data_IF_581167467570
#
_entry.id   IF_581167467570
#
_cell.length_a   1.000
_cell.length_b   1.000
_cell.length_c   1.000
_cell.angle_alpha   90.00
_cell.angle_beta   90.00
_cell.angle_gamma   90.00
#
_symmetry.space_group_name_H-M   'P 1'
#
loop_
_entity.id
_entity.type
_entity.pdbx_description
1 polymer ?
#
# COMPACT_ATOMS: atom_id res chain seq x y z
N UNK A 1 -18.87 -8.71 -9.52
CA UNK A 1 -18.63 -7.89 -10.64
C UNK A 1 -17.29 -7.66 -9.79
N UNK A 2 -16.11 -7.70 -11.17
CA UNK A 2 -14.85 -6.92 -10.34
C UNK A 2 -15.20 -5.63 -10.24
N UNK A 3 -15.17 -5.11 -8.94
CA UNK A 3 -15.47 -3.13 -8.99
C UNK A 3 -14.62 -2.56 -9.86
N UNK A 4 -15.24 -1.39 -9.52
CA UNK A 4 -14.12 -0.50 -10.72
C UNK A 4 -12.91 0.09 -10.61
N UNK A 5 -12.19 -0.25 -11.40
CA UNK A 5 -10.40 -0.09 -11.07
C UNK A 5 -9.63 0.84 -11.50
N UNK A 6 -10.09 2.14 -10.85
CA UNK A 6 -10.03 3.57 -11.21
C UNK A 6 -8.48 3.84 -11.47
N UNK A 7 -7.87 3.48 -10.66
CA UNK A 7 -6.30 3.56 -11.17
C UNK A 7 -5.86 2.73 -12.53
N UNK A 8 -6.69 2.12 -13.01
CA UNK A 8 -6.11 1.07 -14.33
C UNK A 8 -6.91 1.68 -15.51
N UNK A 9 -8.32 2.16 -14.99
CA UNK A 9 -8.69 3.48 -15.76
C UNK A 9 -8.16 4.32 -16.28
N UNK A 10 -7.35 5.46 -15.84
CA UNK A 10 -6.51 6.20 -15.53
C UNK A 10 -5.07 5.60 -16.65
N UNK A 11 -4.69 5.21 -16.32
CA UNK A 11 -3.77 4.49 -16.96
C UNK A 11 -4.08 3.87 -18.36
N UNK A 12 -5.37 3.48 -18.78
CA UNK A 12 -5.51 2.97 -20.16
C UNK A 12 -5.85 4.47 -20.81
N UNK A 13 -5.88 5.54 -19.97
CA UNK A 13 -6.32 6.88 -21.01
C UNK A 13 -7.85 7.35 -20.47
N UNK A 14 -8.32 6.41 -19.62
CA UNK A 14 -9.90 7.54 -19.60
C UNK A 14 -10.30 8.66 -18.45
N UNK A 15 -10.80 9.45 -18.66
CA UNK A 15 -11.14 10.46 -17.65
C UNK A 15 -11.68 9.77 -16.57
N UNK A 16 -11.34 10.62 -15.51
CA UNK A 16 -11.99 9.87 -13.74
C UNK A 16 -11.57 10.73 -13.04
N UNK A 17 -12.90 11.25 -12.62
CA UNK A 17 -13.03 11.89 -11.26
C UNK A 17 -13.60 11.60 -9.81
N UNK A 18 -12.84 12.06 -8.73
CA UNK A 18 -11.45 12.24 -8.54
C UNK A 18 -10.26 12.08 -9.31
N UNK A 19 -9.32 12.18 -9.80
CA UNK A 19 -7.95 11.58 -9.67
C UNK A 19 -7.93 10.24 -8.84
N UNK A 20 -7.32 9.64 -9.48
CA UNK A 20 -6.74 8.15 -8.43
C UNK A 20 -5.26 8.85 -7.76
N UNK A 21 -4.98 8.89 -6.09
CA UNK A 21 -4.09 8.83 -5.59
C UNK A 21 -3.38 7.38 -5.48
N UNK A 22 -1.88 7.77 -5.17
CA UNK A 22 -1.19 6.78 -4.21
C UNK A 22 -0.01 7.52 -3.97
N UNK A 23 1.10 7.03 -3.65
CA UNK A 23 2.21 7.49 -2.95
C UNK A 23 3.42 6.47 -3.44
N UNK A 24 4.63 6.37 -3.92
CA UNK A 24 5.77 6.01 -3.69
C UNK A 24 6.47 6.09 -2.29
N UNK A 25 6.45 4.62 -1.60
CA UNK A 25 6.83 4.64 -0.03
C UNK A 25 5.28 5.18 0.61
N UNK A 26 4.32 5.02 0.46
CA UNK A 26 3.36 4.45 0.71
C UNK A 26 3.18 4.23 2.49
N UNK A 27 4.08 2.86 2.41
CA UNK A 27 4.23 1.88 3.82
C UNK A 27 5.78 2.19 4.32
N UNK A 28 6.32 2.40 5.08
CA UNK A 28 7.64 3.53 5.52
C UNK A 28 7.23 4.04 6.74
N UNK A 29 8.43 4.22 7.43
CA UNK A 29 8.72 4.85 9.01
C UNK A 29 7.80 6.32 9.15
N UNK A 30 7.41 6.89 8.34
CA UNK A 30 6.42 7.80 8.78
C UNK A 30 5.42 7.45 9.20
N UNK A 31 5.03 6.42 9.64
CA UNK A 31 3.57 5.30 9.98
C UNK A 31 3.93 4.50 11.14
N UNK A 32 3.38 5.07 12.86
CA UNK A 32 3.71 3.78 13.53
C UNK A 32 3.32 2.81 13.50
N UNK A 33 2.02 2.29 12.82
CA UNK A 33 1.98 0.85 12.81
C UNK A 33 3.08 0.03 11.70
N UNK A 34 3.20 0.84 11.10
CA UNK A 34 4.80 0.12 10.16
C UNK A 34 6.02 0.06 11.14
N UNK A 35 5.88 1.19 11.64
CA UNK A 35 7.59 0.67 12.88
C UNK A 35 7.01 -0.04 13.83
N UNK A 36 5.83 -0.44 14.27
CA UNK A 36 5.77 -1.73 15.76
C UNK A 36 5.31 -3.24 14.29
N UNK A 37 5.23 -3.10 13.52
CA UNK A 37 5.55 -4.11 12.47
C UNK A 37 6.92 -4.44 12.49
N UNK A 38 7.62 -3.74 12.14
CA UNK A 38 9.12 -3.56 11.58
C UNK A 38 10.15 -3.94 12.78
N UNK A 39 9.37 -3.50 14.18
CA UNK A 39 10.04 -4.17 15.53
C UNK A 39 9.43 -5.40 15.52
N UNK A 40 8.45 -6.28 15.46
CA UNK A 40 8.16 -7.58 14.99
C UNK A 40 8.92 -8.27 14.16
N UNK A 41 9.17 -7.67 13.55
CA UNK A 41 10.21 -8.72 12.21
C UNK A 41 11.28 -8.79 12.62
N UNK A 42 11.83 -8.03 13.81
CA UNK A 42 13.70 -7.68 13.66
C UNK A 42 14.61 -7.36 12.95
N UNK A 43 15.03 -7.43 11.53
CA UNK A 43 15.21 -7.11 10.58
C UNK A 43 14.49 -6.32 9.15
N UNK A 44 14.85 -5.90 8.43
CA UNK A 44 14.05 -5.19 7.25
C UNK A 44 13.96 -6.57 6.14
N UNK A 45 14.74 -7.35 6.36
CA UNK A 45 14.93 -8.60 5.32
C UNK A 45 13.65 -9.51 5.56
N UNK A 46 13.85 -9.79 6.97
CA UNK A 46 13.01 -10.39 7.61
C UNK A 46 11.69 -9.97 7.09
N UNK A 47 11.02 -8.52 7.03
CA UNK A 47 10.08 -8.23 6.96
C UNK A 47 9.37 -8.28 5.38
N UNK A 48 10.37 -8.12 4.56
CA UNK A 48 10.17 -8.41 3.23
C UNK A 48 10.42 -10.61 2.85
N UNK A 49 10.67 -10.97 3.48
CA UNK A 49 10.45 -12.29 3.18
C UNK A 49 9.71 -13.07 4.14
N UNK A 50 9.20 -12.17 5.17
CA UNK A 50 7.59 -12.68 5.63
C UNK A 50 6.52 -12.25 5.08
N UNK A 51 5.74 -13.38 3.83
CA UNK A 51 4.54 -12.96 3.21
C UNK A 51 3.41 -12.45 4.01
N UNK A 52 3.13 -12.62 5.36
CA UNK A 52 2.25 -12.05 6.63
C UNK A 52 2.48 -10.38 6.55
N UNK A 53 3.95 -10.50 6.82
CA UNK A 53 3.81 -9.41 7.47
C UNK A 53 4.51 -8.23 6.14
N UNK A 54 4.69 -8.69 5.29
CA UNK A 54 4.39 -8.01 3.98
C UNK A 54 2.70 -7.52 3.46
N UNK A 55 2.41 -8.28 3.70
CA UNK A 55 0.72 -8.23 3.44
C UNK A 55 0.31 -7.01 4.08
N UNK A 56 0.68 -7.27 5.70
CA UNK A 56 -0.09 -6.36 6.66
C UNK A 56 0.98 -4.81 6.36
N UNK A 57 2.33 -4.61 6.18
CA UNK A 57 2.82 -3.35 5.85
C UNK A 57 1.79 -2.99 4.60
N UNK A 58 1.56 -3.86 3.04
CA UNK A 58 1.50 -3.57 2.04
C UNK A 58 0.06 -2.73 2.11
N UNK A 59 -0.77 -3.12 3.24
CA UNK A 59 -2.35 -2.78 3.36
C UNK A 59 -2.59 -1.37 4.44
N UNK A 60 -1.61 -1.49 5.36
CA UNK A 60 -1.72 -0.19 5.89
C UNK A 60 -1.66 1.43 5.71
N UNK A 61 -1.27 1.71 4.17
CA UNK A 61 -1.81 3.30 4.13
C UNK A 61 -2.87 2.92 3.23
N UNK A 62 -3.46 1.72 2.87
CA UNK A 62 -4.57 1.77 2.09
C UNK A 62 -5.86 2.01 2.90
N UNK A 63 -6.29 1.37 4.64
CA UNK A 63 -6.59 1.55 5.40
C UNK A 63 -6.74 2.34 6.19
N UNK A 64 -5.52 3.34 6.30
CA UNK A 64 -5.00 4.70 6.66
C UNK A 64 -5.95 5.61 6.22
N UNK A 65 -5.35 6.04 4.70
CA UNK A 65 -5.88 6.83 3.69
C UNK A 65 -6.72 6.74 2.66
N UNK A 66 -7.01 5.21 2.56
CA UNK A 66 -7.93 4.76 1.23
C UNK A 66 -7.07 4.99 -0.21
N UNK A 67 -6.08 5.56 -0.10
CA UNK A 67 -5.38 5.44 -1.17
C UNK A 67 -6.16 4.56 -2.52
N UNK A 68 -5.79 4.84 -4.00
CA UNK A 68 -6.48 3.88 -4.67
C UNK A 68 -5.66 2.98 -5.23
N UNK A 69 -4.31 2.89 -4.77
CA UNK A 69 -3.74 1.63 -5.27
C UNK A 69 -2.09 1.30 -4.19
N UNK A 70 -2.39 0.02 -3.79
CA UNK A 70 -0.95 -0.41 -3.25
C UNK A 70 0.40 -0.92 -4.05
N UNK A 71 1.50 -0.78 -3.46
CA UNK A 71 2.48 -0.88 -3.94
C UNK A 71 2.93 -2.07 -3.10
N UNK A 72 3.23 -3.44 -3.54
CA UNK A 72 3.79 -3.98 -2.62
C UNK A 72 5.60 -3.82 -1.91
N UNK A 73 5.48 -4.37 -0.95
CA UNK A 73 6.36 -4.07 -0.20
C UNK A 73 7.71 -5.27 -0.41
#
# INVERSE_FOLDING_TARGET
>A
MPGKRIMLDVLRGEPVFPPPIWMMRQAGRYLPEYRETRKRAGSFLDLCYDPDLAVEVTLQPIERFGFDASILF
#
